data_IF_292463657340
#
_entry.id   IF_292463657340
#
_cell.length_a   1.000
_cell.length_b   1.000
_cell.length_c   1.000
_cell.angle_alpha   90.00
_cell.angle_beta   90.00
_cell.angle_gamma   90.00
#
_symmetry.space_group_name_H-M   'P 1'
#
loop_
_entity.id
_entity.type
_entity.pdbx_description
1 polymer ?
#
# COMPACT_ATOMS: atom_id res chain seq x y z
N UNK A 1 6.55 -22.66 1.26
CA UNK A 1 6.22 -21.41 0.74
C UNK A 1 6.06 -20.65 2.00
N UNK A 2 6.99 -19.22 1.55
CA UNK A 2 6.07 -18.05 2.58
C UNK A 2 4.80 -17.82 2.23
N UNK A 3 3.76 -17.68 3.21
CA UNK A 3 2.04 -17.18 3.27
C UNK A 3 2.24 -15.80 2.72
N UNK A 4 3.13 -14.80 2.86
CA UNK A 4 3.05 -13.79 2.44
C UNK A 4 4.44 -12.72 1.71
N UNK A 5 4.54 -12.81 1.02
CA UNK A 5 5.37 -11.44 -0.24
C UNK A 5 5.24 -10.08 0.55
N UNK A 6 6.11 -8.99 0.10
CA UNK A 6 6.35 -7.67 0.12
C UNK A 6 6.60 -6.91 -1.41
N UNK A 7 5.92 -5.83 -1.60
CA UNK A 7 6.34 -4.71 -2.28
C UNK A 7 6.93 -3.58 -1.41
N UNK A 8 7.86 -2.92 -1.92
CA UNK A 8 8.38 -2.07 -0.83
C UNK A 8 8.53 -0.77 -1.95
N UNK A 9 8.57 0.08 -2.32
CA UNK A 9 8.33 0.97 -2.94
C UNK A 9 8.94 2.23 -2.03
N UNK A 10 10.73 3.06 -2.61
CA UNK A 10 11.02 3.33 -1.89
C UNK A 10 11.88 4.46 -2.83
N UNK A 11 12.45 5.88 -2.10
CA UNK A 11 12.76 7.18 -3.11
C UNK A 11 14.04 7.35 -3.22
N UNK A 12 14.81 7.87 -1.76
CA UNK A 12 15.13 8.98 -1.37
C UNK A 12 16.09 8.41 0.26
N UNK A 13 15.35 7.85 0.83
CA UNK A 13 16.16 7.69 2.71
C UNK A 13 15.98 6.31 2.70
N UNK A 14 17.38 5.90 2.57
CA UNK A 14 17.93 4.33 3.15
C UNK A 14 18.43 4.24 4.16
N UNK A 15 18.13 4.90 4.68
CA UNK A 15 18.17 4.93 6.55
C UNK A 15 16.42 4.59 6.81
N UNK A 16 15.59 5.31 6.48
CA UNK A 16 14.15 4.63 6.55
C UNK A 16 14.15 2.96 6.16
N UNK A 17 14.47 3.14 4.62
CA UNK A 17 14.42 1.71 3.89
C UNK A 17 15.38 0.46 4.96
N UNK A 18 16.43 1.23 5.05
CA UNK A 18 16.82 0.04 6.11
C UNK A 18 16.61 -0.82 7.33
N UNK A 19 15.77 0.32 7.89
CA UNK A 19 15.17 0.01 9.04
C UNK A 19 13.76 -1.08 9.06
N UNK A 20 13.54 -0.54 7.73
CA UNK A 20 12.27 -1.32 7.94
C UNK A 20 12.73 -2.67 7.17
N UNK A 21 13.21 -2.76 6.15
CA UNK A 21 13.89 -4.28 5.84
C UNK A 21 14.41 -5.12 7.13
N UNK A 22 15.63 -4.27 8.01
CA UNK A 22 16.01 -4.75 8.97
C UNK A 22 15.17 -5.74 9.96
N UNK A 23 13.93 -4.87 10.41
CA UNK A 23 12.78 -4.95 11.26
C UNK A 23 12.22 -6.48 10.67
N UNK A 24 11.36 -6.10 9.24
CA UNK A 24 10.93 -7.23 8.29
C UNK A 24 11.86 -8.31 8.70
N UNK A 25 13.22 -8.62 8.24
CA UNK A 25 13.79 -9.77 7.90
C UNK A 25 14.19 -10.34 9.34
N UNK A 26 14.11 -9.54 10.59
CA UNK A 26 14.06 -10.16 11.86
C UNK A 26 13.21 -11.01 12.13
N UNK A 27 11.81 -10.75 11.86
CA UNK A 27 10.19 -11.17 11.88
C UNK A 27 10.28 -12.46 11.00
N UNK A 28 10.75 -12.15 9.58
CA UNK A 28 10.03 -12.50 8.49
C UNK A 28 11.45 -13.04 7.81
N UNK A 29 12.21 -14.18 7.81
CA UNK A 29 13.73 -14.05 7.49
C UNK A 29 13.73 -14.60 5.98
N UNK A 30 12.66 -15.38 5.35
CA UNK A 30 12.64 -16.17 4.27
C UNK A 30 11.02 -15.25 3.39
N UNK A 31 10.62 -14.34 3.86
CA UNK A 31 9.84 -13.76 3.23
C UNK A 31 10.40 -13.26 2.43
N UNK A 32 9.74 -13.39 0.45
CA UNK A 32 10.24 -12.69 -0.20
C UNK A 32 10.27 -11.03 -0.72
N UNK A 33 10.66 -10.10 -0.57
CA UNK A 33 10.74 -9.10 -1.10
C UNK A 33 10.85 -8.26 -3.03
N UNK A 34 9.85 -7.92 -2.63
CA UNK A 34 10.63 -6.84 -4.25
C UNK A 34 10.89 -5.57 -3.77
N UNK A 35 11.95 -4.74 -3.60
CA UNK A 35 11.77 -3.36 -3.28
C UNK A 35 12.34 -3.15 -4.79
N UNK A 36 11.42 -1.61 -4.56
CA UNK A 36 11.26 -0.59 -6.25
C UNK A 36 11.48 0.68 -5.59
N UNK A 37 13.23 0.74 -6.34
CA UNK A 37 13.62 2.67 -6.69
C UNK A 37 12.37 3.25 -7.46
N UNK A 38 11.72 4.02 -6.61
CA UNK A 38 10.42 5.26 -7.41
C UNK A 38 11.58 6.58 -8.11
N UNK A 39 12.42 6.26 -8.83
CA UNK A 39 13.02 6.79 -9.75
C UNK A 39 14.20 7.70 -9.06
N UNK A 40 14.10 7.12 -7.81
CA UNK A 40 15.26 8.16 -6.65
C UNK A 40 16.57 7.70 -6.52
N UNK A 41 17.16 7.41 -5.37
CA UNK A 41 18.92 7.13 -5.08
C UNK A 41 18.57 5.48 -5.30
N UNK A 42 19.93 4.63 -6.09
CA UNK A 42 20.31 3.35 -6.33
C UNK A 42 19.97 2.96 -5.06
N UNK A 43 19.29 1.35 -4.42
CA UNK A 43 18.69 0.74 -3.24
C UNK A 43 19.56 -0.73 -3.51
N UNK A 44 20.25 -0.66 -4.41
CA UNK A 44 21.01 -2.01 -5.17
C UNK A 44 21.40 -2.76 -3.87
N UNK A 45 22.37 -1.97 -3.64
CA UNK A 45 23.31 -2.45 -2.43
C UNK A 45 22.37 -2.61 -0.68
N UNK A 46 21.12 -1.75 -0.74
CA UNK A 46 20.29 -2.77 0.26
C UNK A 46 19.14 -3.59 0.30
N UNK A 47 18.80 -3.61 -1.32
CA UNK A 47 18.21 -4.97 -1.66
C UNK A 47 19.28 -6.25 -1.55
N UNK A 48 20.87 -5.97 -2.13
CA UNK A 48 21.63 -7.20 -1.70
C UNK A 48 22.08 -7.66 -0.30
N UNK A 49 21.92 -6.32 0.49
CA UNK A 49 22.16 -6.76 2.17
C UNK A 49 20.80 -7.40 2.54
N UNK A 50 19.66 -7.46 1.73
CA UNK A 50 18.57 -7.63 2.41
C UNK A 50 17.79 -9.01 1.84
N UNK A 51 18.72 -9.58 1.03
CA UNK A 51 17.88 -10.95 0.18
C UNK A 51 16.44 -10.04 -0.79
N UNK A 52 16.68 -8.85 -0.90
CA UNK A 52 15.60 -8.76 -2.07
C UNK A 52 15.61 -8.89 -3.61
N UNK A 53 14.17 -9.11 -4.07
CA UNK A 53 14.52 -8.74 -5.57
C UNK A 53 14.23 -6.82 -5.85
N UNK A 54 15.18 -6.50 -6.89
CA UNK A 54 15.37 -5.41 -6.74
C UNK A 54 15.39 -4.70 -8.06
N UNK A 55 14.28 -3.45 -8.29
CA UNK A 55 13.97 -2.81 -9.61
C UNK A 55 14.17 -1.67 -9.62
N UNK A 56 14.77 -0.84 -10.44
CA UNK A 56 14.71 0.81 -10.58
C UNK A 56 13.31 1.11 -11.25
N UNK A 57 12.75 2.08 -11.35
CA UNK A 57 11.69 2.26 -11.91
C UNK A 57 11.48 3.81 -12.00
N UNK A 58 11.01 4.29 -13.41
CA UNK A 58 11.09 6.01 -13.00
C UNK A 58 9.57 6.37 -11.98
N UNK A 59 10.03 7.81 -11.52
CA UNK A 59 9.15 7.60 -10.09
C UNK A 59 7.36 8.32 -10.63
N UNK A 60 6.54 7.74 -9.85
CA UNK A 60 5.13 7.24 -9.99
C UNK A 60 4.73 8.38 -9.39
N UNK A 61 5.36 8.83 -8.04
CA UNK A 61 4.94 10.05 -7.05
C UNK A 61 4.75 11.73 -6.88
N UNK A 62 5.89 11.62 -8.14
CA UNK A 62 6.14 13.12 -8.53
C UNK A 62 7.51 13.35 -7.81
N UNK A 63 8.80 14.55 -8.40
CA UNK A 63 9.25 15.00 -7.33
C UNK A 63 8.74 16.37 -6.89
N UNK A 64 7.78 16.05 -5.35
CA UNK A 64 7.83 17.06 -4.82
C UNK A 64 8.90 17.26 -3.70
N UNK A 65 9.53 18.29 -3.39
CA UNK A 65 10.51 18.75 -2.62
C UNK A 65 9.73 19.41 -1.27
N UNK A 66 8.28 19.45 -1.37
CA UNK A 66 7.28 19.92 -0.11
C UNK A 66 6.50 18.83 -0.07
N UNK A 67 7.01 17.15 -0.56
CA UNK A 67 6.50 16.35 0.20
C UNK A 67 4.57 16.39 -0.38
N UNK A 68 4.27 15.24 -0.68
CA UNK A 68 2.64 15.28 -1.90
C UNK A 68 2.57 16.60 -2.71
N UNK A 69 2.67 16.73 -3.80
CA UNK A 69 2.62 16.98 -5.07
C UNK A 69 0.88 17.06 -5.37
N UNK A 70 -0.23 17.72 -5.26
CA UNK A 70 -1.32 17.72 -5.50
C UNK A 70 -2.04 17.07 -6.94
N UNK A 71 -1.40 16.93 -7.78
CA UNK A 71 -1.32 16.44 -8.85
C UNK A 71 -1.08 14.86 -8.58
N UNK A 72 -1.44 14.36 -7.74
CA UNK A 72 -1.80 12.86 -7.32
C UNK A 72 -1.93 11.90 -9.02
N UNK A 73 -1.95 10.61 -8.70
CA UNK A 73 -2.06 9.53 -9.80
C UNK A 73 -3.31 9.92 -10.87
N UNK A 74 -3.04 10.17 -11.44
CA UNK A 74 -3.52 10.26 -13.60
C UNK A 74 -3.59 8.94 -13.67
N UNK A 75 -4.44 8.46 -14.89
CA UNK A 75 -4.47 7.00 -15.02
C UNK A 75 -3.36 6.31 -15.18
N UNK A 76 -2.05 7.49 -15.84
CA UNK A 76 -1.28 6.89 -16.37
C UNK A 76 -0.38 5.99 -14.86
N UNK A 77 0.05 7.04 -14.11
CA UNK A 77 0.40 6.18 -12.59
C UNK A 77 -0.53 5.75 -12.21
N UNK A 78 -1.24 5.78 -11.56
CA UNK A 78 -2.28 4.36 -10.89
C UNK A 78 -1.97 3.21 -11.96
N UNK A 79 -1.73 3.32 -13.06
CA UNK A 79 -1.64 2.20 -14.18
C UNK A 79 -0.35 1.25 -13.54
N UNK A 80 0.45 2.31 -13.71
CA UNK A 80 2.21 1.90 -13.60
C UNK A 80 2.01 1.48 -11.91
N UNK A 81 1.50 1.93 -10.99
CA UNK A 81 1.27 1.67 -9.34
C UNK A 81 0.88 0.27 -9.53
N UNK A 82 -0.44 -0.22 -10.14
CA UNK A 82 -0.93 -1.83 -10.55
C UNK A 82 0.26 -2.62 -11.02
N UNK A 83 0.85 -2.50 -12.07
CA UNK A 83 2.03 -2.93 -13.05
C UNK A 83 3.23 -3.24 -11.83
N UNK A 84 3.59 -2.47 -11.08
CA UNK A 84 4.06 -2.68 -9.81
C UNK A 84 3.80 -4.13 -8.99
N UNK A 85 2.83 -4.07 -8.39
CA UNK A 85 2.09 -5.07 -7.75
C UNK A 85 1.80 -6.43 -8.33
N UNK A 86 1.70 -6.31 -9.58
CA UNK A 86 1.09 -7.28 -10.39
C UNK A 86 3.29 -8.03 -10.63
N UNK A 87 4.15 -7.11 -11.09
CA UNK A 87 5.14 -7.91 -10.89
C UNK A 87 6.08 -8.31 -9.30
N UNK A 88 5.39 -7.55 -8.79
CA UNK A 88 5.92 -8.22 -7.17
C UNK A 88 4.90 -9.58 -6.73
N UNK A 89 3.86 -9.58 -7.38
CA UNK A 89 2.88 -11.13 -7.38
C UNK A 89 3.57 -12.17 -8.29
N UNK A 90 4.08 -11.69 -9.16
CA UNK A 90 5.00 -12.95 -10.27
C UNK A 90 6.47 -13.22 -9.50
N UNK A 91 7.19 -12.23 -9.24
CA UNK A 91 8.13 -12.37 -8.64
C UNK A 91 8.20 -12.87 -7.12
N UNK A 92 7.17 -12.83 -6.28
CA UNK A 92 7.19 -13.49 -5.14
C UNK A 92 6.71 -14.72 -4.61
N UNK A 93 5.37 -14.78 -5.53
CA UNK A 93 4.69 -16.17 -5.69
C UNK A 93 3.91 -16.94 -4.11
N UNK A 94 3.58 -15.82 -3.89
CA UNK A 94 2.64 -15.93 -2.22
C UNK A 94 1.70 -15.74 -2.40
N UNK A 95 0.85 -16.18 -1.13
CA UNK A 95 -0.73 -16.46 -1.30
C UNK A 95 -1.05 -14.56 -0.78
N UNK A 96 -0.79 -13.89 -0.15
CA UNK A 96 -0.79 -12.52 0.00
C UNK A 96 0.58 -11.81 -0.23
N UNK A 97 0.41 -10.38 -0.33
CA UNK A 97 1.25 -9.10 -0.85
C UNK A 97 0.84 -8.19 0.52
N UNK A 98 1.99 -8.01 1.34
CA UNK A 98 1.97 -6.39 2.30
C UNK A 98 2.60 -5.45 1.16
N UNK A 99 2.14 -4.76 1.43
CA UNK A 99 2.73 -3.37 1.65
C UNK A 99 3.58 -2.55 2.40
N UNK A 100 4.76 -1.98 1.65
CA UNK A 100 5.50 -1.91 2.66
C UNK A 100 5.98 0.02 2.46
N UNK A 101 6.41 0.80 3.63
CA UNK A 101 6.69 1.95 3.26
C UNK A 101 7.67 2.43 4.32
N UNK A 102 8.34 3.62 4.04
CA UNK A 102 9.24 3.72 4.60
C UNK A 102 8.58 4.27 6.01
N UNK A 103 7.90 4.27 6.85
CA UNK A 103 6.80 4.19 7.93
C UNK A 103 6.55 3.52 8.72
N UNK A 104 7.18 2.11 8.17
CA UNK A 104 6.19 0.99 8.83
C UNK A 104 7.45 0.63 10.18
N UNK A 105 7.07 -0.07 10.79
CA UNK A 105 8.05 -0.58 12.04
C UNK A 105 7.18 -2.13 12.42
N UNK A 106 7.73 -3.04 11.86
CA UNK A 106 7.42 -4.69 11.93
C UNK A 106 8.41 -5.22 13.37
N UNK A 107 7.80 -5.14 14.71
CA UNK A 107 7.86 -5.25 15.45
C UNK A 107 8.04 -6.66 16.14
N UNK A 108 7.27 -7.46 15.75
CA UNK A 108 7.39 -8.89 16.32
C UNK A 108 6.59 -9.73 14.77
N UNK A 109 7.04 -11.05 14.97
CA UNK A 109 5.81 -11.79 14.26
C UNK A 109 4.87 -12.02 14.26
N UNK A 110 3.97 -12.08 13.31
CA UNK A 110 2.37 -12.62 13.21
C UNK A 110 2.23 -14.06 12.26
N UNK A 111 0.85 -14.38 12.77
CA UNK A 111 0.25 -15.62 11.53
C UNK A 111 -0.81 -15.12 11.18
N UNK A 112 -0.89 -15.26 9.70
CA UNK A 112 -2.75 -14.65 8.90
C UNK A 112 -2.99 -16.53 9.13
N UNK A 113 -3.75 -16.07 10.19
CA UNK A 113 -5.11 -16.99 10.44
C UNK A 113 -6.31 -17.62 10.06
N UNK A 114 -7.03 -16.47 9.40
CA UNK A 114 -7.74 -16.33 8.08
C UNK A 114 -7.65 -15.95 7.05
N UNK A 115 -8.55 -16.68 5.81
CA UNK A 115 -8.49 -16.32 4.65
C UNK A 115 -9.25 -14.69 4.38
N UNK A 116 -9.04 -13.82 3.68
CA UNK A 116 -9.37 -12.32 3.52
C UNK A 116 -9.04 -11.82 1.96
N UNK A 117 -9.27 -11.07 1.44
CA UNK A 117 -9.41 -10.08 0.36
C UNK A 117 -8.64 -9.51 0.28
N UNK A 118 -8.80 -8.48 1.19
CA UNK A 118 -7.88 -7.18 1.41
C UNK A 118 -7.72 -6.94 3.18
N UNK A 119 -7.07 -6.82 3.69
CA UNK A 119 -7.19 -6.19 5.07
C UNK A 119 -5.94 -5.09 5.19
N UNK A 120 -6.48 -4.21 6.29
CA UNK A 120 -5.25 -2.90 6.35
C UNK A 120 -5.77 -1.80 7.78
N UNK A 121 -5.32 -0.83 7.90
CA UNK A 121 -5.22 0.03 9.15
C UNK A 121 -6.40 0.16 9.57
N UNK A 122 -6.99 0.51 10.54
CA UNK A 122 -8.36 1.11 10.94
C UNK A 122 -8.01 2.10 11.05
N UNK A 123 -8.77 3.63 10.80
CA UNK A 123 -8.77 4.72 10.92
C UNK A 123 -9.62 5.40 11.67
N UNK A 124 -9.03 6.05 12.91
CA UNK A 124 -10.29 6.63 13.23
C UNK A 124 -9.76 8.37 13.01
N UNK A 125 -10.68 9.14 12.55
CA UNK A 125 -10.73 10.96 12.41
C UNK A 125 -9.78 11.57 11.42
N UNK A 126 -9.03 10.93 10.57
CA UNK A 126 -8.68 12.40 9.86
C UNK A 126 -8.61 12.29 8.47
N UNK A 127 -9.61 11.85 7.80
CA UNK A 127 -9.80 12.46 6.64
C UNK A 127 -11.53 12.99 6.69
N UNK A 128 -11.92 13.89 5.66
CA UNK A 128 -13.00 14.39 5.72
C UNK A 128 -13.86 13.34 4.93
N UNK A 129 -14.75 13.40 5.92
CA UNK A 129 -16.10 12.84 5.99
C UNK A 129 -16.88 12.63 4.63
N UNK A 130 -16.59 13.17 3.84
CA UNK A 130 -17.88 13.06 2.57
C UNK A 130 -16.41 12.65 1.84
N UNK A 131 -15.18 12.51 1.61
CA UNK A 131 -14.24 11.45 0.78
C UNK A 131 -14.61 10.22 1.16
N UNK A 132 -14.69 9.81 2.59
CA UNK A 132 -15.32 8.41 2.62
C UNK A 132 -16.11 8.04 2.67
N UNK A 133 -17.26 8.83 2.69
CA UNK A 133 -18.65 8.24 2.39
C UNK A 133 -19.01 8.02 0.78
N UNK A 134 -18.87 8.85 -0.06
CA UNK A 134 -18.79 8.25 -1.99
C UNK A 134 -17.66 7.37 -2.23
N UNK A 135 -16.56 6.85 -1.48
CA UNK A 135 -15.78 6.09 -1.82
C UNK A 135 -16.06 4.13 -1.20
N UNK A 136 -16.78 4.58 0.33
CA UNK A 136 -17.01 3.61 0.89
C UNK A 136 -18.27 3.32 0.88
N UNK A 137 -18.94 3.59 0.50
CA UNK A 137 -20.90 3.99 -0.22
C UNK A 137 -20.43 3.00 -1.14
N UNK A 138 -19.73 2.94 -2.30
CA UNK A 138 -19.86 2.33 -3.54
C UNK A 138 -18.45 1.10 -3.29
N UNK A 139 -18.39 1.00 -2.50
CA UNK A 139 -17.07 -0.01 -2.22
C UNK A 139 -17.83 -1.19 -1.14
N UNK A 140 -18.96 -0.46 -0.53
CA UNK A 140 -19.42 -1.61 0.41
C UNK A 140 -19.03 -1.75 1.56
N UNK A 141 -17.76 -0.37 2.16
CA UNK A 141 -17.38 -0.34 3.11
C UNK A 141 -17.94 0.51 4.64
N UNK A 142 -17.34 0.33 5.38
CA UNK A 142 -17.29 0.88 6.99
C UNK A 142 -16.33 1.67 7.00
N UNK A 143 -17.54 2.93 7.11
CA UNK A 143 -17.00 4.56 7.57
C UNK A 143 -15.58 4.35 8.79
N UNK A 144 -15.51 3.69 9.18
CA UNK A 144 -14.35 3.74 10.24
C UNK A 144 -13.16 3.01 9.74
N UNK A 145 -12.75 2.81 8.05
CA UNK A 145 -11.74 2.00 8.01
C UNK A 145 -11.16 2.71 6.30
N UNK A 146 -10.00 3.16 6.74
CA UNK A 146 -9.09 3.17 5.68
C UNK A 146 -8.19 2.69 4.62
N UNK A 147 -7.64 2.89 3.68
CA UNK A 147 -7.14 2.51 2.70
C UNK A 147 -5.78 1.91 2.93
N UNK A 148 -5.32 0.90 1.83
CA UNK A 148 -4.12 0.09 1.36
C UNK A 148 -2.94 0.87 1.83
N UNK A 149 -2.56 1.23 3.39
CA UNK A 149 -1.78 1.90 3.79
C UNK A 149 -0.28 0.60 3.79
N UNK A 150 0.75 0.97 4.31
CA UNK A 150 1.92 0.50 4.90
C UNK A 150 1.76 -0.83 5.92
N UNK A 151 1.82 -1.80 5.68
CA UNK A 151 1.46 -2.90 6.44
C UNK A 151 0.27 -3.64 6.14
N UNK A 152 -0.66 -2.95 5.29
CA UNK A 152 -1.88 -3.54 4.84
C UNK A 152 -1.55 -4.80 3.73
N UNK A 153 -2.46 -5.87 3.66
CA UNK A 153 -1.89 -6.79 2.58
C UNK A 153 -3.52 -7.04 1.59
N UNK A 154 -3.23 -7.37 0.67
CA UNK A 154 -4.12 -8.10 -0.12
C UNK A 154 -3.78 -9.50 -0.59
N UNK A 155 -5.07 -10.55 -0.89
CA UNK A 155 -4.76 -12.04 -1.73
C UNK A 155 -4.28 -11.59 -3.16
N UNK A 156 -3.37 -12.23 -3.40
CA UNK A 156 -3.11 -12.38 -4.67
C UNK A 156 -3.46 -13.03 -5.54
N UNK A 157 -4.16 -14.07 -5.44
CA UNK A 157 -5.06 -14.53 -6.72
C UNK A 157 -6.21 -13.99 -7.05
N UNK A 158 -7.10 -13.30 -5.98
CA UNK A 158 -7.92 -12.21 -5.80
C UNK A 158 -7.50 -11.13 -6.68
N UNK A 159 -6.40 -10.52 -6.27
CA UNK A 159 -5.82 -9.40 -7.11
C UNK A 159 -5.56 -9.34 -8.34
N UNK A 160 -5.19 -10.72 -8.37
CA UNK A 160 -4.44 -11.39 -9.77
C UNK A 160 -5.91 -11.75 -11.25
N UNK A 161 -7.08 -12.10 -10.79
CA UNK A 161 -8.22 -12.51 -11.34
C UNK A 161 -9.03 -11.08 -12.19
N UNK A 162 -8.63 -10.28 -10.75
CA UNK A 162 -9.18 -8.59 -11.15
C UNK A 162 -8.32 -7.86 -11.87
N UNK A 163 -7.09 -8.06 -11.65
CA UNK A 163 -6.16 -7.36 -12.23
C UNK A 163 -6.54 -6.72 -13.81
N UNK A 164 -6.90 -7.26 -14.75
CA UNK A 164 -7.03 -6.61 -16.31
C UNK A 164 -8.34 -5.69 -16.40
N UNK A 165 -9.48 -6.49 -15.25
CA UNK A 165 -10.66 -5.25 -14.84
C UNK A 165 -10.25 -4.33 -14.80
N UNK A 166 -9.32 -4.29 -13.40
CA UNK A 166 -8.30 -2.65 -12.79
C UNK A 166 -7.80 -1.81 -13.97
N UNK A 167 -7.15 -2.54 -14.66
CA UNK A 167 -6.24 -1.77 -15.50
C UNK A 167 -6.97 -1.06 -16.59
N UNK A 168 -8.10 -1.94 -16.89
CA UNK A 168 -8.86 -1.40 -17.92
C UNK A 168 -10.44 0.14 -17.25
N UNK A 169 -10.90 -0.08 -15.90
CA UNK A 169 -11.40 0.92 -15.40
C UNK A 169 -10.26 2.03 -15.12
N UNK A 170 -9.09 1.94 -14.81
CA UNK A 170 -8.09 3.02 -14.78
C UNK A 170 -7.93 4.10 -16.16
N UNK A 171 -7.91 2.75 -17.30
CA UNK A 171 -7.48 3.38 -18.40
C UNK A 171 -8.90 3.96 -18.98
N UNK A 172 -9.78 3.75 -19.30
CA UNK A 172 -10.95 3.83 -19.40
C UNK A 172 -11.56 5.31 -18.69
N UNK A 173 -11.81 5.49 -17.60
CA UNK A 173 -12.10 5.83 -15.96
C UNK A 173 -11.65 6.74 -15.19
N UNK A 174 -10.58 6.75 -14.80
CA UNK A 174 -9.96 7.25 -13.66
C UNK A 174 -9.87 8.79 -13.52
N UNK A 175 -9.67 9.17 -14.65
CA UNK A 175 -9.07 11.12 -14.64
C UNK A 175 -10.50 11.55 -14.31
N UNK A 176 -11.84 10.58 -15.12
CA UNK A 176 -13.30 10.80 -14.96
C UNK A 176 -13.09 11.25 -13.06
N UNK A 177 -13.22 9.73 -13.09
CA UNK A 177 -13.08 9.78 -11.39
C UNK A 177 -12.58 10.27 -10.18
N UNK A 178 -11.34 10.32 -10.60
CA UNK A 178 -10.83 11.71 -9.87
C UNK A 178 -11.16 13.01 -9.76
N UNK A 179 -11.71 13.43 -11.16
CA UNK A 179 -12.76 14.80 -10.69
C UNK A 179 -13.88 14.11 -10.52
N UNK A 180 -14.62 13.50 -10.50
CA UNK A 180 -15.82 13.28 -9.82
C UNK A 180 -16.05 13.35 -8.58
N UNK A 181 -14.63 13.05 -7.76
CA UNK A 181 -14.66 12.48 -6.66
C UNK A 181 -13.81 13.86 -6.00
N UNK A 182 -13.30 15.02 -6.49
CA UNK A 182 -12.61 16.26 -6.32
C UNK A 182 -13.27 16.49 -5.05
N UNK A 183 -12.97 16.85 -4.04
CA UNK A 183 -13.00 17.98 -2.67
C UNK A 183 -12.59 19.28 -2.96
N UNK A 184 -13.72 20.28 -2.20
CA UNK A 184 -13.24 21.66 -2.32
C UNK A 184 -11.67 21.96 -1.23
N UNK A 185 -10.45 22.15 -2.01
CA UNK A 185 -9.56 22.62 -1.59
C UNK A 185 -8.14 21.73 -2.29
N UNK A 186 -8.81 20.34 -3.25
CA UNK A 186 -8.05 20.71 -4.47
C UNK A 186 -7.33 19.05 -3.64
N UNK A 187 -8.25 18.07 -2.82
CA UNK A 187 -7.74 17.00 -2.70
C UNK A 187 -8.67 15.64 -3.27
N UNK A 188 -8.22 15.20 -4.10
CA UNK A 188 -8.67 14.25 -5.51
C UNK A 188 -9.01 12.89 -4.73
N UNK A 189 -9.60 12.52 -4.22
CA UNK A 189 -10.13 10.97 -3.37
C UNK A 189 -9.55 10.01 -3.78
N UNK A 190 -9.73 9.72 -5.07
CA UNK A 190 -9.26 8.27 -5.98
C UNK A 190 -8.03 9.03 -6.64
N UNK A 191 -7.11 9.65 -6.20
CA UNK A 191 -5.98 9.83 -7.23
C UNK A 191 -4.78 9.63 -6.29
N UNK A 192 -5.38 9.14 -4.36
CA UNK A 192 -4.84 8.53 -3.48
C UNK A 192 -4.74 7.06 -3.69
N UNK A 193 -3.83 6.27 -3.89
CA UNK A 193 -3.71 4.52 -4.02
C UNK A 193 -4.24 3.52 -2.86
N UNK A 194 -3.98 4.12 -1.83
CA UNK A 194 -4.75 3.37 -0.54
C UNK A 194 -6.48 3.09 -1.14
N UNK A 195 -7.12 4.44 -1.69
CA UNK A 195 -8.43 4.54 -1.70
C UNK A 195 -8.72 3.92 -2.91
N UNK A 196 -7.72 3.81 -4.16
CA UNK A 196 -8.41 3.76 -5.34
C UNK A 196 -7.96 1.93 -4.94
N UNK A 197 -7.28 1.32 -4.36
CA UNK A 197 -7.11 -0.38 -4.60
C UNK A 197 -8.16 -0.53 -3.45
N UNK A 198 -8.83 0.00 -2.70
CA UNK A 198 -10.29 -0.20 -2.10
C UNK A 198 -11.56 -0.49 -2.36
N UNK A 199 -11.27 0.87 -3.82
CA UNK A 199 -12.65 1.25 -4.40
C UNK A 199 -12.59 0.17 -5.60
N UNK A 200 -11.59 -0.18 -6.04
CA UNK A 200 -11.58 -1.35 -7.07
C UNK A 200 -11.53 -2.85 -6.93
N UNK A 201 -11.50 -3.32 -5.05
CA UNK A 201 -11.96 -4.22 -4.25
C UNK A 201 -13.21 -4.93 -4.64
N UNK A 202 -13.68 -3.54 -3.99
CA UNK A 202 -14.68 -3.17 -3.62
C UNK A 202 -16.13 -3.09 -4.09
N UNK A 203 -15.85 -2.31 -5.56
CA UNK A 203 -16.60 -2.35 -6.91
C UNK A 203 -17.26 -3.81 -7.09
N UNK A 204 -15.98 -4.93 -6.92
CA UNK A 204 -16.34 -6.22 -7.33
C UNK A 204 -16.67 -7.23 -6.16
N UNK A 205 -17.41 -6.53 -5.08
CA UNK A 205 -17.67 -7.08 -3.79
C UNK A 205 -16.59 -7.74 -2.77
N UNK A 206 -15.36 -7.39 -3.10
CA UNK A 206 -14.14 -8.11 -1.93
C UNK A 206 -14.69 -6.33 -1.25
N UNK A 207 -14.88 -7.19 0.42
CA UNK A 207 -14.86 -6.44 1.39
C UNK A 207 -13.34 -5.79 1.97
N UNK A 208 -13.39 -4.75 2.47
CA UNK A 208 -12.03 -4.42 3.31
C UNK A 208 -12.34 -4.75 4.83
N UNK A 209 -11.40 -5.45 5.66
CA UNK A 209 -11.13 -5.80 6.82
C UNK A 209 -9.85 -4.76 7.54
N UNK A 210 -10.23 -4.48 8.66
CA UNK A 210 -9.15 -4.20 9.96
C UNK A 210 -7.83 -6.03 10.03
N UNK A 211 -6.99 -5.27 9.76
CA UNK A 211 -5.99 -5.78 9.71
C UNK A 211 -5.39 -6.16 11.61
N UNK A 212 -5.51 -7.20 12.18
CA UNK A 212 -5.41 -7.39 13.43
C UNK A 212 -3.83 -7.71 13.74
N UNK A 213 -2.85 -7.31 13.09
CA UNK A 213 -1.96 -7.21 13.06
C UNK A 213 -0.88 -6.24 12.73
N UNK A 214 -2.12 -4.69 12.26
CA UNK A 214 -1.25 -3.17 12.50
C UNK A 214 -1.99 -2.18 12.76
N UNK A 215 -1.23 -1.47 13.78
CA UNK A 215 -2.24 -0.61 14.63
C UNK A 215 -1.36 0.91 14.02
N UNK A 216 -2.08 2.28 13.82
CA UNK A 216 -1.60 3.40 13.39
C UNK A 216 -0.90 4.38 14.74
N UNK A 217 0.20 4.93 15.14
CA UNK A 217 0.77 5.13 15.76
C UNK A 217 0.08 6.33 16.99
N UNK A 218 -0.99 6.87 16.33
CA UNK A 218 -1.82 8.03 16.71
C UNK A 218 -2.82 7.22 17.52
N UNK A 219 -3.37 5.65 17.56
CA UNK A 219 -3.90 4.79 18.30
C UNK A 219 -3.39 5.03 19.98
N UNK A 220 -3.95 4.72 21.09
CA UNK A 220 -3.54 4.96 22.28
C UNK A 220 -2.57 3.25 22.92
N UNK A 221 -2.99 2.58 22.02
CA UNK A 221 -2.50 1.42 22.51
C UNK A 221 -1.72 0.34 21.09
N UNK A 222 -0.81 1.36 20.26
CA UNK A 222 -0.71 0.69 18.90
C UNK A 222 1.07 0.49 19.45
N UNK A 223 0.88 0.33 20.39
CA UNK A 223 2.39 -1.00 20.61
C UNK A 223 2.03 -2.03 21.18
N UNK A 224 0.82 -2.03 21.26
CA UNK A 224 -0.15 -3.29 21.44
C UNK A 224 0.18 -4.82 19.42
N UNK A 225 0.39 -3.84 18.54
CA UNK A 225 0.17 -4.38 17.24
C UNK A 225 1.69 -4.86 16.91
N UNK A 226 1.81 -6.29 16.44
CA UNK A 226 2.76 -6.26 15.60
C UNK A 226 3.83 -5.68 14.55
N UNK A 227 2.82 -4.80 13.81
CA UNK A 227 2.94 -3.93 13.17
C UNK A 227 2.49 -2.46 13.31
N UNK A 228 3.62 -1.33 13.21
CA UNK A 228 2.61 -0.01 13.26
C UNK A 228 3.20 0.51 12.19
N UNK A 229 2.11 1.38 11.52
CA UNK A 229 2.12 2.15 10.71
C UNK A 229 2.23 3.80 11.25
N UNK A 230 2.98 4.64 10.37
CA UNK A 230 2.91 6.52 10.65
C UNK A 230 4.59 6.69 11.39
N UNK A 231 4.89 5.24 11.15
CA UNK A 231 6.20 5.19 12.63
C UNK A 231 7.55 6.41 12.01
N UNK A 232 7.37 7.82 11.73
CA UNK A 232 7.97 8.86 10.86
C UNK A 232 8.77 9.47 12.16
N UNK A 233 9.96 9.54 11.79
CA UNK A 233 10.77 10.21 13.04
C UNK A 233 11.21 8.88 13.85
N UNK A 234 11.55 7.73 13.47
CA UNK A 234 11.66 7.22 15.04
C UNK A 234 13.04 5.87 14.46
N UNK A 235 13.70 6.31 13.39
CA UNK A 235 14.47 5.65 12.69
C UNK A 235 15.62 6.45 12.20
#
# INVERSE_FOLDING_TARGET
>A
MSKFGAIYPCYNNKKATSFVLENFRRCFPNNPILLISDGGLDFSDVAEKYSCFYEWRDNIFGNSDNGYNKDFFNAARTKEWYCRHKRACDLCETEYMMLLEDDVWIRQPFKLDKSFALKGVRIGGVMPRNMRRDCLEQGGLDIERYGMCGGSMYNVEIFLSIYDDIIKDITENQDKLIEEHSYPGGYKGLGVVDLCTVYHFGKRGYKYQSAEWLGEVREPNYLDYPVVHQWKEHY
#
